data_IF_130193879655
#
_entry.id   IF_130193879655
#
_cell.length_a   1.000
_cell.length_b   1.000
_cell.length_c   1.000
_cell.angle_alpha   90.00
_cell.angle_beta   90.00
_cell.angle_gamma   90.00
#
_symmetry.space_group_name_H-M   'P 1'
#
loop_
_entity.id
_entity.type
_entity.pdbx_description
1 polymer ?
#
# COMPACT_ATOMS: atom_id res chain seq x y z
N UNK A 1 6.55 37.88 1.88
CA UNK A 1 7.08 37.92 0.83
C UNK A 1 8.69 37.83 0.13
N UNK A 2 9.58 38.53 1.05
CA UNK A 2 10.90 38.11 0.64
C UNK A 2 11.81 36.74 1.28
N UNK A 3 11.12 36.52 2.54
CA UNK A 3 11.36 35.19 2.79
C UNK A 3 11.09 34.12 1.87
N UNK A 4 9.95 34.14 0.79
CA UNK A 4 9.38 33.18 -0.25
C UNK A 4 10.54 33.03 -0.90
N UNK A 5 10.72 34.02 -1.69
CA UNK A 5 12.12 34.80 -2.62
C UNK A 5 13.19 33.96 -2.02
N UNK A 6 13.11 34.29 -1.00
CA UNK A 6 14.90 33.55 -0.49
C UNK A 6 14.57 32.41 -0.43
N UNK A 7 13.55 31.49 -0.10
CA UNK A 7 13.63 30.20 -0.06
C UNK A 7 13.70 29.64 -1.45
N UNK A 8 12.81 30.22 -2.37
CA UNK A 8 13.23 29.88 -3.91
C UNK A 8 14.28 29.86 -4.38
N UNK A 9 15.02 30.65 -4.17
CA UNK A 9 16.54 30.94 -4.50
C UNK A 9 17.60 29.84 -3.79
N UNK A 10 17.05 29.54 -2.63
CA UNK A 10 17.32 27.93 -1.77
C UNK A 10 17.28 27.15 -2.83
N UNK A 11 15.81 26.65 -3.00
CA UNK A 11 15.77 25.67 -3.92
C UNK A 11 16.01 25.73 -5.31
N UNK A 12 16.20 26.59 -6.10
CA UNK A 12 16.71 26.50 -7.04
C UNK A 12 18.54 26.32 -7.09
N UNK A 13 18.74 27.14 -6.46
CA UNK A 13 20.57 26.83 -6.22
C UNK A 13 20.67 25.73 -5.47
N UNK A 14 20.35 24.57 -4.48
CA UNK A 14 20.22 23.46 -4.88
C UNK A 14 19.79 21.88 -5.74
N UNK A 15 18.83 22.56 -6.45
CA UNK A 15 18.34 22.11 -7.56
C UNK A 15 19.34 22.30 -8.97
N UNK A 16 20.08 23.16 -8.84
CA UNK A 16 21.89 23.54 -9.73
C UNK A 16 22.33 22.68 -9.09
N UNK A 17 23.02 22.97 -8.05
CA UNK A 17 24.12 21.85 -7.68
C UNK A 17 24.16 20.29 -7.59
N UNK A 18 22.74 19.75 -7.10
CA UNK A 18 22.33 18.79 -7.35
C UNK A 18 22.62 18.31 -9.13
N UNK A 19 22.37 18.98 -9.71
CA UNK A 19 22.44 18.77 -10.95
C UNK A 19 23.45 18.67 -11.90
N UNK A 20 25.16 19.54 -10.97
CA UNK A 20 26.08 19.78 -11.83
C UNK A 20 27.05 18.66 -11.30
N UNK A 21 27.09 18.07 -12.90
CA UNK A 21 27.57 16.23 -12.81
C UNK A 21 28.99 16.64 -11.87
N UNK A 22 29.76 17.70 -11.69
CA UNK A 22 31.28 17.91 -10.91
C UNK A 22 30.86 17.74 -9.30
N UNK A 23 29.81 18.40 -9.11
CA UNK A 23 29.49 18.43 -7.41
C UNK A 23 29.77 16.72 -6.41
N UNK A 24 30.06 15.57 -7.26
CA UNK A 24 30.19 14.24 -6.55
C UNK A 24 30.60 13.44 -7.18
N UNK A 25 31.75 13.48 -8.32
CA UNK A 25 32.39 12.70 -9.12
C UNK A 25 33.35 12.20 -8.15
N UNK A 26 34.13 12.87 -7.37
CA UNK A 26 34.92 12.39 -6.50
C UNK A 26 33.83 11.25 -5.60
N UNK A 27 34.16 10.00 -5.79
CA UNK A 27 33.39 8.56 -4.75
C UNK A 27 34.05 8.64 -3.47
N UNK A 28 34.65 9.74 -3.03
CA UNK A 28 34.71 9.57 -1.53
C UNK A 28 33.41 10.03 -0.63
N UNK A 29 33.35 9.62 0.57
CA UNK A 29 32.17 10.39 1.58
C UNK A 29 32.12 11.31 1.68
N UNK A 30 32.91 12.01 1.26
CA UNK A 30 33.16 13.32 2.22
C UNK A 30 31.72 14.17 0.48
N UNK A 31 32.00 14.15 -0.22
CA UNK A 31 31.29 14.47 -1.08
C UNK A 31 29.79 14.38 -1.42
N UNK A 32 29.46 12.28 -0.38
CA UNK A 32 28.21 12.50 -0.33
C UNK A 32 27.11 13.33 0.69
N UNK A 33 28.54 13.01 1.92
CA UNK A 33 27.80 14.28 3.14
C UNK A 33 27.32 15.64 2.68
N UNK A 34 27.96 16.15 1.19
CA UNK A 34 27.99 17.43 1.22
C UNK A 34 26.27 17.83 0.41
N UNK A 35 26.24 16.45 -0.31
CA UNK A 35 25.12 16.39 -1.37
C UNK A 35 23.45 16.34 -0.16
N UNK A 36 24.13 15.32 0.98
CA UNK A 36 23.04 15.11 1.84
C UNK A 36 22.91 16.21 2.72
N UNK A 37 23.63 17.09 2.81
CA UNK A 37 23.62 18.60 3.04
C UNK A 37 22.52 19.52 2.41
N UNK A 38 23.26 19.53 1.39
CA UNK A 38 22.19 20.33 0.47
C UNK A 38 20.87 19.64 -0.08
N UNK A 39 20.58 18.34 0.26
CA UNK A 39 18.79 18.44 0.79
C UNK A 39 18.46 18.36 1.71
N UNK A 40 18.85 18.41 3.16
CA UNK A 40 18.55 19.03 4.18
C UNK A 40 18.17 20.41 4.31
N UNK A 41 18.84 21.13 3.24
CA UNK A 41 18.48 22.86 3.02
C UNK A 41 17.34 22.88 2.17
N UNK A 42 17.55 22.04 1.09
CA UNK A 42 16.16 21.97 -0.13
C UNK A 42 15.20 21.69 0.84
N UNK A 43 15.15 20.54 1.66
CA UNK A 43 13.86 20.22 2.70
C UNK A 43 13.28 21.13 3.66
N UNK A 44 14.18 21.95 3.80
CA UNK A 44 14.21 23.48 4.95
C UNK A 44 13.61 24.40 4.42
N UNK A 45 13.99 24.58 3.02
CA UNK A 45 13.52 25.76 2.07
C UNK A 45 12.39 25.60 1.27
N UNK A 46 12.27 24.22 1.20
CA UNK A 46 10.20 24.19 1.00
C UNK A 46 9.53 23.97 1.92
N UNK A 47 9.69 24.43 2.99
CA UNK A 47 8.88 24.13 4.44
C UNK A 47 8.83 25.35 4.88
N UNK A 48 10.15 26.65 4.71
CA UNK A 48 9.83 27.91 4.73
C UNK A 48 9.04 28.33 3.47
N UNK A 49 9.10 27.73 2.17
CA UNK A 49 8.24 28.55 0.90
C UNK A 49 7.18 27.89 1.23
N UNK A 50 6.53 26.89 2.00
CA UNK A 50 4.71 26.68 2.52
C UNK A 50 4.07 27.70 3.32
N UNK A 51 5.16 27.92 4.78
CA UNK A 51 4.78 28.47 5.58
C UNK A 51 4.80 29.82 4.87
N UNK A 52 5.70 30.51 4.08
CA UNK A 52 5.09 31.93 3.99
C UNK A 52 4.29 31.92 2.89
N UNK A 53 4.01 31.24 1.72
CA UNK A 53 2.41 31.33 1.43
C UNK A 53 1.08 30.71 1.78
N UNK A 54 0.70 31.84 2.89
CA UNK A 54 -0.24 31.89 3.77
C UNK A 54 -1.45 32.28 2.88
N UNK A 55 -2.59 32.69 3.31
CA UNK A 55 -3.89 32.45 2.84
C UNK A 55 -4.61 33.74 1.57
N UNK A 56 -3.56 34.64 1.81
CA UNK A 56 -3.66 35.49 1.12
C UNK A 56 -2.33 36.07 0.22
N UNK A 57 -1.51 34.96 -0.36
CA UNK A 57 -0.24 35.30 -0.33
C UNK A 57 -0.14 35.60 -2.47
N UNK A 58 0.60 35.99 -3.19
CA UNK A 58 0.54 36.14 -4.53
C UNK A 58 0.53 34.58 -5.20
N UNK A 59 -0.80 34.66 -5.55
CA UNK A 59 -1.15 33.04 -6.56
C UNK A 59 0.28 32.48 -7.11
N UNK A 60 0.98 31.74 -6.41
CA UNK A 60 1.87 31.03 -7.53
C UNK A 60 1.30 30.25 -8.64
N UNK A 61 1.63 30.34 -9.69
CA UNK A 61 1.80 28.83 -10.91
C UNK A 61 1.04 28.00 -10.12
N UNK A 62 -0.07 26.95 -10.36
CA UNK A 62 -0.53 25.76 -9.64
C UNK A 62 0.60 24.54 -9.98
N UNK A 63 0.52 23.94 -8.63
CA UNK A 63 1.89 22.84 -8.39
C UNK A 63 3.36 23.13 -8.52
N UNK A 64 3.86 24.56 -8.39
CA UNK A 64 4.59 25.47 -8.85
C UNK A 64 5.73 24.77 -7.34
N UNK A 65 5.24 24.66 -6.70
CA UNK A 65 6.63 24.18 -5.46
C UNK A 65 6.47 22.35 -5.51
N UNK A 66 5.19 21.78 -5.81
CA UNK A 66 5.34 20.37 -6.14
C UNK A 66 6.33 19.99 -7.13
N UNK A 67 6.83 20.85 -8.45
CA UNK A 67 7.49 20.84 -9.44
C UNK A 67 8.94 21.15 -9.36
N UNK A 68 9.24 21.93 -8.09
CA UNK A 68 10.60 22.07 -7.83
C UNK A 68 11.00 20.68 -6.67
N UNK A 69 9.92 20.14 -5.98
CA UNK A 69 10.35 19.26 -5.70
C UNK A 69 10.53 18.09 -5.98
N UNK A 70 9.60 17.54 -7.32
CA UNK A 70 9.69 16.83 -7.85
C UNK A 70 11.21 17.00 -8.84
N UNK A 71 11.92 17.81 -9.26
CA UNK A 71 13.19 18.34 -9.72
C UNK A 71 14.39 17.90 -8.66
N UNK A 72 14.08 18.05 -7.52
CA UNK A 72 15.05 17.56 -6.16
C UNK A 72 15.18 16.52 -6.33
N UNK A 73 14.00 15.80 -6.30
CA UNK A 73 13.87 14.61 -6.04
C UNK A 73 14.66 13.40 -7.50
N UNK A 74 14.47 14.29 -8.28
CA UNK A 74 15.11 13.31 -9.82
C UNK A 74 16.52 13.51 -9.70
N UNK A 75 17.08 15.02 -9.09
CA UNK A 75 18.53 15.26 -9.35
C UNK A 75 19.35 14.16 -8.02
N UNK A 76 18.57 14.10 -6.56
CA UNK A 76 19.39 13.46 -6.15
C UNK A 76 19.28 11.85 -5.85
N UNK A 77 17.72 11.18 -6.80
CA UNK A 77 17.93 10.28 -7.16
C UNK A 77 18.97 9.54 -8.29
N UNK A 78 18.98 10.49 -9.44
CA UNK A 78 20.41 10.11 -10.08
C UNK A 78 21.75 10.60 -9.58
N UNK A 79 21.73 10.98 -8.35
CA UNK A 79 22.88 11.00 -7.37
C UNK A 79 23.27 9.98 -6.50
N UNK A 80 22.26 8.91 -6.48
CA UNK A 80 22.22 8.07 -6.04
C UNK A 80 21.75 8.12 -3.76
N UNK A 81 21.22 9.22 -4.03
CA UNK A 81 20.63 10.11 -2.51
C UNK A 81 19.01 8.88 -2.33
N UNK A 82 18.77 8.50 -2.92
CA UNK A 82 17.22 7.88 -2.76
C UNK A 82 16.64 7.32 -1.15
N UNK A 83 17.67 7.02 -0.54
CA UNK A 83 17.59 6.75 1.30
C UNK A 83 17.27 8.03 1.49
N UNK A 84 18.05 9.09 1.15
CA UNK A 84 17.92 10.54 2.09
C UNK A 84 16.59 11.45 1.47
N UNK A 85 15.82 10.80 0.27
CA UNK A 85 14.87 11.58 -0.16
C UNK A 85 13.31 11.41 0.73
N UNK A 86 12.98 10.96 1.66
CA UNK A 86 12.19 10.73 2.05
C UNK A 86 11.30 11.55 2.43
N UNK A 87 11.76 12.61 3.31
CA UNK A 87 11.19 14.30 3.24
C UNK A 87 11.02 14.80 2.39
N UNK A 88 10.98 14.66 1.06
CA UNK A 88 10.63 15.44 0.17
C UNK A 88 9.34 14.61 -0.82
N UNK A 89 9.86 13.28 -0.96
CA UNK A 89 8.57 12.41 -0.86
C UNK A 89 7.51 12.74 -0.67
N UNK A 90 7.63 12.73 0.82
CA UNK A 90 6.19 12.94 2.22
C UNK A 90 5.84 14.64 1.62
N UNK A 91 6.44 15.71 1.73
CA UNK A 91 6.46 16.73 0.72
C UNK A 91 5.69 17.01 -0.35
N UNK A 92 6.32 15.96 -1.29
CA UNK A 92 5.14 15.68 -2.72
C UNK A 92 4.07 15.35 -2.61
N UNK A 93 3.99 14.41 -2.25
CA UNK A 93 2.43 13.16 -1.54
C UNK A 93 1.75 14.32 -1.16
N UNK A 94 2.12 15.02 -0.27
CA UNK A 94 0.98 15.74 0.49
C UNK A 94 0.54 17.36 -0.27
N UNK A 95 1.63 17.61 -0.58
CA UNK A 95 1.26 18.80 -2.10
C UNK A 95 -0.02 17.92 -3.34
N UNK A 96 0.79 17.36 -3.61
CA UNK A 96 -0.19 16.60 -4.68
C UNK A 96 -1.25 15.82 -4.25
N UNK A 97 -1.79 15.28 -2.79
CA UNK A 97 -2.60 15.05 -2.32
C UNK A 97 -4.09 15.80 -2.05
N UNK A 98 -3.58 17.96 -1.76
CA UNK A 98 -4.41 18.88 -1.74
C UNK A 98 -4.51 19.15 -2.83
N UNK A 99 -4.63 18.95 -4.58
CA UNK A 99 -4.42 19.46 -5.42
C UNK A 99 -5.48 19.25 -5.97
N UNK A 100 -6.22 19.92 -6.72
CA UNK A 100 -7.40 19.13 -7.33
C UNK A 100 -7.31 19.35 -9.24
N UNK A 101 -5.92 19.62 -9.29
CA UNK A 101 -5.57 19.69 -10.87
C UNK A 101 -5.21 18.59 -11.16
N UNK A 102 -5.56 18.34 -12.80
CA UNK A 102 -5.57 17.27 -13.50
C UNK A 102 -3.77 16.86 -13.26
N UNK A 103 -3.35 18.31 -13.57
CA UNK A 103 -1.50 18.13 -13.60
C UNK A 103 -1.29 17.24 -13.03
N UNK A 104 -1.52 17.08 -11.50
CA UNK A 104 -1.00 16.72 -10.27
C UNK A 104 -0.33 14.92 -10.38
N UNK A 105 -1.74 14.67 -11.04
CA UNK A 105 -1.64 13.18 -11.74
C UNK A 105 -0.49 12.83 -13.00
N UNK A 106 0.15 13.78 -13.44
CA UNK A 106 1.14 13.61 -14.20
C UNK A 106 2.55 13.81 -13.50
N UNK A 107 2.53 14.86 -12.82
CA UNK A 107 3.70 14.62 -11.93
C UNK A 107 3.64 13.44 -10.49
N UNK A 108 2.62 13.29 -10.34
CA UNK A 108 2.55 12.04 -9.64
C UNK A 108 3.26 10.69 -10.11
N UNK A 109 2.83 10.26 -11.35
CA UNK A 109 3.13 9.26 -12.56
C UNK A 109 4.75 9.72 -12.54
N UNK A 110 4.77 10.67 -12.69
CA UNK A 110 6.98 10.67 -13.24
C UNK A 110 7.44 10.75 -11.96
N UNK A 111 7.19 11.03 -10.74
CA UNK A 111 7.62 10.76 -9.58
C UNK A 111 7.54 9.28 -9.07
N UNK A 112 6.50 8.54 -9.20
CA UNK A 112 6.34 7.10 -9.38
C UNK A 112 7.57 6.34 -9.88
N UNK A 113 7.24 6.74 -11.18
CA UNK A 113 8.53 5.98 -12.36
C UNK A 113 10.29 6.07 -11.67
N UNK A 114 10.11 7.18 -10.91
CA UNK A 114 11.49 8.12 -10.64
C UNK A 114 11.91 6.88 -9.61
N UNK A 115 11.07 7.25 -8.24
CA UNK A 115 11.39 6.20 -7.39
C UNK A 115 10.94 4.93 -7.27
N UNK A 116 10.00 4.78 -8.32
CA UNK A 116 9.97 3.04 -8.76
C UNK A 116 11.65 2.43 -9.37
N UNK A 117 12.02 3.31 -10.39
CA UNK A 117 13.48 2.88 -11.18
C UNK A 117 14.64 2.79 -9.86
N UNK A 118 14.72 3.37 -8.81
CA UNK A 118 15.69 3.99 -7.89
C UNK A 118 15.67 2.92 -6.87
N UNK A 119 14.51 2.46 -6.67
CA UNK A 119 14.37 1.53 -5.58
C UNK A 119 15.31 -0.10 -5.50
N UNK A 120 15.25 -0.62 -6.96
CA UNK A 120 16.57 -1.62 -6.85
C UNK A 120 17.82 -1.21 -6.95
N UNK A 121 18.50 -0.35 -6.70
CA UNK A 121 19.26 0.23 -6.39
C UNK A 121 19.97 0.46 -4.65
N UNK A 122 18.64 0.12 -4.18
CA UNK A 122 18.62 -0.13 -2.78
C UNK A 122 18.80 -1.49 -1.76
N UNK A 123 19.12 -1.51 -0.63
CA UNK A 123 18.90 -2.82 0.42
C UNK A 123 17.54 -3.30 -0.20
N UNK A 124 17.23 -4.64 0.24
CA UNK A 124 15.77 -4.98 0.52
C UNK A 124 14.94 -4.11 1.65
N UNK A 125 14.83 -3.59 2.52
CA UNK A 125 14.11 -3.16 3.29
C UNK A 125 14.19 -1.20 3.05
N UNK A 126 14.80 -0.61 2.69
CA UNK A 126 14.70 0.53 1.82
C UNK A 126 14.27 0.76 0.68
N UNK A 127 14.50 -0.20 -0.36
CA UNK A 127 13.91 -0.07 -1.32
C UNK A 127 12.49 -0.89 -1.38
N UNK A 128 11.98 -1.59 -0.18
CA UNK A 128 10.68 -1.61 -0.30
C UNK A 128 9.94 -0.71 0.05
N UNK A 129 10.56 0.28 1.22
CA UNK A 129 10.15 1.40 2.09
C UNK A 129 10.29 2.10 0.68
N UNK A 130 10.75 2.39 -0.36
CA UNK A 130 10.72 3.72 -1.25
C UNK A 130 9.38 2.90 -2.46
N UNK A 131 9.60 1.83 -2.89
CA UNK A 131 8.46 1.36 -3.54
C UNK A 131 7.39 1.81 -2.91
N UNK A 132 6.70 1.43 -1.43
CA UNK A 132 5.52 1.94 -1.21
C UNK A 132 5.21 3.32 -1.53
N UNK A 133 5.79 4.33 -1.09
CA UNK A 133 6.19 5.61 -1.23
C UNK A 133 5.73 6.45 -2.65
N UNK A 134 6.63 5.47 -3.68
CA UNK A 134 6.22 5.36 -5.50
C UNK A 134 4.73 5.00 -5.21
N UNK A 135 4.43 3.93 -4.85
CA UNK A 135 2.80 3.50 -5.04
C UNK A 135 1.72 4.87 -4.54
N UNK A 136 2.18 5.09 -3.16
CA UNK A 136 0.96 6.34 -2.58
C UNK A 136 0.64 7.68 -3.50
N UNK A 137 2.59 7.46 -4.27
CA UNK A 137 1.83 8.65 -5.64
C UNK A 137 1.25 7.99 -6.62
N UNK A 138 1.47 6.75 -7.49
CA UNK A 138 0.44 6.40 -8.58
C UNK A 138 -0.43 6.09 -7.17
N UNK A 139 -1.20 5.91 -6.15
CA UNK A 139 -2.37 6.17 -5.74
C UNK A 139 -3.53 7.28 -5.56
N UNK A 140 -2.70 8.62 -6.37
CA UNK A 140 -3.34 9.71 -6.61
C UNK A 140 -3.51 10.06 -8.09
N UNK A 141 -3.20 8.70 -9.03
CA UNK A 141 -3.90 9.00 -10.41
C UNK A 141 -5.03 7.87 -10.03
N UNK A 142 -6.22 8.29 -10.39
CA UNK A 142 -7.51 7.15 -9.88
C UNK A 142 -7.85 6.26 -11.11
N UNK A 143 -7.48 6.16 -12.59
CA UNK A 143 -6.85 5.07 -13.45
C UNK A 143 -6.36 4.06 -13.25
N UNK A 144 -5.26 3.87 -12.26
CA UNK A 144 -4.27 3.61 -11.88
C UNK A 144 -4.34 2.18 -11.16
N UNK A 145 -6.07 1.64 -10.13
CA UNK A 145 -5.89 0.33 -9.61
C UNK A 145 -5.37 -0.78 -9.11
N UNK A 146 -5.41 -1.33 -10.69
CA UNK A 146 -5.02 -2.35 -11.25
C UNK A 146 -3.74 -2.52 -11.14
N UNK A 147 -3.04 -1.74 -11.66
CA UNK A 147 -1.78 -1.43 -11.81
C UNK A 147 -0.70 -1.49 -10.35
N UNK A 148 -1.85 -0.40 -9.78
CA UNK A 148 -1.14 -0.61 -8.25
C UNK A 148 -1.14 -1.58 -7.56
N UNK A 149 -2.13 -2.53 -7.64
CA UNK A 149 -2.42 -3.79 -7.01
C UNK A 149 -1.17 -4.54 -7.46
N UNK A 150 -0.94 -4.95 -8.86
CA UNK A 150 -0.06 -6.11 -9.21
C UNK A 150 1.64 -5.45 -8.46
N UNK A 151 1.85 -3.76 -8.84
CA UNK A 151 3.10 -3.36 -8.61
C UNK A 151 3.25 -3.40 -6.81
N UNK A 152 2.26 -3.31 -6.10
CA UNK A 152 1.88 -3.53 -4.63
C UNK A 152 2.55 -4.94 -4.28
N UNK A 153 1.84 -6.13 -5.17
CA UNK A 153 1.92 -7.21 -4.65
C UNK A 153 3.65 -7.64 -5.30
N UNK A 154 4.08 -7.06 -6.72
CA UNK A 154 5.34 -7.13 -6.79
C UNK A 154 6.22 -7.15 -5.56
N UNK A 155 6.24 -5.67 -5.39
CA UNK A 155 6.83 -4.95 -4.02
C UNK A 155 7.32 -6.53 -2.84
N UNK A 156 6.25 -6.54 -2.22
CA UNK A 156 5.99 -7.27 -1.50
C UNK A 156 6.77 -8.89 -1.26
N UNK A 157 6.65 -9.87 -3.04
CA UNK A 157 7.29 -10.61 -3.37
C UNK A 157 8.72 -10.32 -2.97
N UNK A 158 9.20 -9.33 -3.96
CA UNK A 158 11.34 -8.94 -4.07
C UNK A 158 11.65 -8.72 -2.51
N UNK A 159 10.84 -7.98 -1.66
CA UNK A 159 11.27 -7.97 -0.27
C UNK A 159 11.60 -9.21 0.13
N UNK A 160 10.38 -9.88 0.32
CA UNK A 160 10.62 -11.60 1.17
C UNK A 160 11.07 -12.20 0.30
N UNK A 161 11.95 -12.49 -0.78
CA UNK A 161 12.67 -12.64 -1.86
C UNK A 161 14.01 -12.24 -1.33
N UNK A 162 14.33 -10.80 -1.15
CA UNK A 162 15.64 -10.52 -0.88
C UNK A 162 16.37 -10.33 0.59
N UNK A 163 15.22 -10.82 1.56
CA UNK A 163 15.73 -11.07 2.64
C UNK A 163 15.97 -12.59 2.68
N UNK A 164 16.88 -13.03 1.75
CA UNK A 164 17.31 -14.46 1.92
C UNK A 164 17.79 -15.00 3.25
N UNK A 165 17.15 -15.13 4.40
CA UNK A 165 17.86 -15.76 5.92
C UNK A 165 16.63 -15.63 6.71
N UNK A 166 15.90 -16.15 6.96
CA UNK A 166 15.58 -17.08 8.11
C UNK A 166 15.13 -15.83 9.60
N UNK A 167 13.57 -15.06 9.85
CA UNK A 167 13.27 -14.69 10.95
C UNK A 167 12.59 -13.28 10.68
N UNK A 168 13.67 -12.36 10.28
CA UNK A 168 13.20 -10.98 9.92
C UNK A 168 11.78 -10.52 9.14
N UNK A 169 11.02 -10.59 10.28
CA UNK A 169 9.75 -10.21 9.35
C UNK A 169 9.20 -8.54 8.82
N UNK A 170 8.46 -8.21 8.64
CA UNK A 170 8.29 -6.91 8.28
C UNK A 170 8.88 -5.86 9.08
N UNK A 171 9.92 -4.94 9.11
CA UNK A 171 9.81 -4.36 10.51
C UNK A 171 8.92 -3.32 10.77
N UNK A 172 9.05 -2.42 11.99
CA UNK A 172 7.99 -1.62 12.28
C UNK A 172 7.77 -0.66 11.59
N UNK A 173 8.97 -0.19 10.67
CA UNK A 173 8.80 1.00 9.76
C UNK A 173 7.62 0.45 8.95
N UNK A 174 8.04 -0.50 8.26
CA UNK A 174 7.39 -1.35 6.85
C UNK A 174 5.61 -1.53 6.89
N UNK A 175 5.50 -1.89 8.12
CA UNK A 175 4.42 -2.00 8.71
C UNK A 175 3.33 -0.46 8.22
N UNK A 176 4.20 0.41 9.58
CA UNK A 176 3.95 1.73 9.12
C UNK A 176 3.38 2.73 8.25
N UNK A 177 4.43 2.22 7.75
CA UNK A 177 3.87 2.47 5.52
C UNK A 177 2.94 2.05 4.97
N UNK A 178 3.02 -0.02 5.55
CA UNK A 178 1.91 -0.26 5.02
C UNK A 178 0.24 0.25 5.44
N UNK A 179 0.43 0.78 6.82
CA UNK A 179 -0.77 1.21 7.32
C UNK A 179 -1.00 2.69 6.57
N UNK A 180 0.21 3.59 6.35
CA UNK A 180 -0.30 4.89 5.90
C UNK A 180 -0.44 4.84 4.30
N UNK A 181 -0.37 3.17 3.53
CA UNK A 181 -0.45 3.10 2.44
C UNK A 181 -2.30 3.14 2.04
N UNK A 182 -2.22 2.01 3.32
CA UNK A 182 -3.76 2.19 3.66
C UNK A 182 -4.51 3.31 4.12
N UNK A 183 -4.08 4.66 4.42
CA UNK A 183 -4.99 5.59 4.76
C UNK A 183 -5.17 6.35 3.91
N UNK A 184 -6.71 5.83 3.36
CA UNK A 184 -6.98 6.76 1.98
C UNK A 184 -6.75 8.52 2.90
N UNK A 185 -6.53 9.11 2.00
CA UNK A 185 -6.38 10.39 1.78
C UNK A 185 -7.83 11.03 2.13
N UNK A 186 -7.84 12.50 3.12
CA UNK A 186 -9.09 13.15 3.66
C UNK A 186 -10.29 13.30 2.44
N UNK A 187 -11.47 13.10 2.72
CA UNK A 187 -12.82 13.14 1.82
C UNK A 187 -12.77 14.45 1.85
N UNK A 188 -12.83 15.51 0.21
CA UNK A 188 -13.41 16.22 0.02
C UNK A 188 -15.11 15.84 0.50
N UNK A 189 -15.92 16.74 0.44
CA UNK A 189 -17.59 16.21 0.47
C UNK A 189 -17.48 16.10 -1.39
N UNK A 190 -18.44 14.82 -1.32
CA UNK A 190 -18.92 14.73 -3.01
C UNK A 190 -18.79 14.21 -4.01
N UNK A 191 -17.60 12.89 -3.69
CA UNK A 191 -16.85 11.70 -4.38
C UNK A 191 -16.93 11.02 -3.99
N UNK A 192 -18.18 10.46 -3.88
CA UNK A 192 -18.64 8.96 -3.20
C UNK A 192 -17.99 8.11 -4.06
N UNK A 193 -18.22 7.77 -5.39
CA UNK A 193 -17.23 7.06 -6.46
C UNK A 193 -16.04 6.39 -5.41
N UNK A 194 -15.35 7.90 -5.90
CA UNK A 194 -13.58 7.71 -5.89
C UNK A 194 -13.33 7.46 -4.61
N UNK A 195 -14.40 7.21 -3.31
CA UNK A 195 -14.14 6.75 -1.78
C UNK A 195 -14.54 5.33 -1.80
N UNK A 196 -15.26 4.61 -2.49
CA UNK A 196 -15.71 3.06 -3.00
C UNK A 196 -14.45 2.53 -3.46
N UNK A 197 -13.70 3.04 -4.58
CA UNK A 197 -12.72 2.63 -5.60
C UNK A 197 -11.64 2.54 -4.14
N UNK A 198 -11.47 3.73 -3.71
CA UNK A 198 -10.02 3.80 -2.52
C UNK A 198 -10.50 2.47 -1.57
N UNK A 199 -11.42 2.91 -1.12
CA UNK A 199 -11.47 1.44 -0.09
C UNK A 199 -11.50 0.11 -0.61
N UNK A 200 -11.67 -0.17 -1.70
CA UNK A 200 -11.66 -1.92 -2.71
C UNK A 200 -10.07 -1.61 -2.67
N UNK A 201 -9.41 -0.69 -3.52
CA UNK A 201 -8.01 -0.38 -3.20
C UNK A 201 -7.28 -1.11 -1.97
N UNK A 202 -7.32 0.22 -0.97
CA UNK A 202 -7.15 -0.61 0.13
C UNK A 202 -7.37 -2.42 0.73
N UNK A 203 -8.34 -2.47 0.83
CA UNK A 203 -8.81 -4.01 1.05
C UNK A 203 -8.20 -4.93 -0.09
N UNK A 204 -8.14 -4.55 -1.10
CA UNK A 204 -7.53 -5.60 -2.24
C UNK A 204 -6.05 -5.42 -1.74
N UNK A 205 -5.31 -4.16 -1.39
CA UNK A 205 -3.73 -4.43 -1.01
C UNK A 205 -3.63 -5.04 0.41
N UNK A 206 -4.29 -5.00 1.47
CA UNK A 206 -4.25 -5.45 2.87
C UNK A 206 -4.27 -7.42 2.24
N UNK A 207 -5.10 -7.71 1.64
CA UNK A 207 -5.26 -9.01 1.65
C UNK A 207 -4.08 -9.56 0.47
N UNK A 208 -3.48 -9.07 -0.52
CA UNK A 208 -2.41 -9.15 -1.44
C UNK A 208 -1.19 -9.59 -0.50
N UNK A 209 -1.25 -8.26 0.58
CA UNK A 209 0.19 -8.71 1.65
C UNK A 209 -0.28 -9.26 2.40
N UNK A 210 -1.14 -9.97 2.99
CA UNK A 210 -1.40 -10.50 4.14
C UNK A 210 -1.39 -12.14 3.37
N UNK A 211 -1.16 -12.50 2.19
CA UNK A 211 -0.83 -13.61 1.68
C UNK A 211 0.28 -13.94 1.18
N UNK A 212 0.95 -12.56 0.80
CA UNK A 212 2.24 -12.78 0.77
C UNK A 212 2.79 -12.89 2.26
N UNK A 213 2.66 -12.60 3.32
CA UNK A 213 3.16 -12.84 4.73
C UNK A 213 2.95 -14.12 4.95
N UNK A 214 1.64 -14.64 5.15
CA UNK A 214 1.17 -15.81 5.41
C UNK A 214 2.24 -16.58 4.64
N UNK A 215 2.02 -16.69 2.80
CA UNK A 215 2.93 -17.62 2.24
C UNK A 215 4.75 -17.45 2.89
N UNK A 216 5.19 -16.69 3.48
CA UNK A 216 6.06 -16.50 3.49
C UNK A 216 6.43 -16.66 5.00
N UNK A 217 5.49 -17.65 5.59
CA UNK A 217 6.02 -18.18 7.39
C UNK A 217 5.60 -16.80 8.33
N UNK A 218 5.00 -15.80 7.58
CA UNK A 218 4.78 -14.82 8.64
C UNK A 218 3.09 -13.93 9.33
N UNK A 219 2.34 -15.37 9.51
CA UNK A 219 0.74 -15.25 9.87
C UNK A 219 0.32 -14.26 11.00
N UNK A 220 1.48 -14.04 11.92
CA UNK A 220 0.88 -13.13 13.16
C UNK A 220 0.87 -11.36 12.78
N UNK A 221 2.17 -11.10 11.62
CA UNK A 221 1.86 -9.89 11.08
C UNK A 221 1.44 -9.80 10.18
N UNK A 222 0.42 -10.62 9.66
CA UNK A 222 -0.79 -10.70 8.34
C UNK A 222 -2.22 -10.84 8.86
N UNK A 223 -1.95 -10.97 10.09
CA UNK A 223 -3.50 -10.76 11.30
C UNK A 223 -3.50 -9.35 11.17
N UNK A 224 -1.84 -9.24 12.13
CA UNK A 224 -2.08 -7.48 12.56
C UNK A 224 -2.67 -6.71 11.75
N UNK A 225 -2.13 -6.79 10.60
CA UNK A 225 -2.05 -6.04 9.02
C UNK A 225 -3.58 -6.27 8.72
N UNK A 226 -4.43 -7.21 8.56
CA UNK A 226 -5.81 -7.35 8.43
C UNK A 226 -6.90 -6.59 9.36
N UNK A 227 -6.59 -6.59 10.86
CA UNK A 227 -6.84 -5.87 11.84
C UNK A 227 -6.86 -4.96 11.65
N UNK A 228 -5.85 -4.09 11.25
CA UNK A 228 -5.31 -2.54 11.51
C UNK A 228 -6.23 -2.04 10.15
N UNK A 229 -5.80 -3.08 9.18
CA UNK A 229 -6.77 -2.58 7.56
C UNK A 229 -8.51 -2.65 8.28
N UNK A 230 -8.72 -3.20 8.75
CA UNK A 230 -10.35 -3.50 9.06
C UNK A 230 -10.70 -2.26 9.51
N UNK A 231 -10.01 -1.85 10.93
CA UNK A 231 -10.16 -0.73 12.11
C UNK A 231 -10.12 0.34 11.34
N UNK A 232 -8.89 0.87 10.07
CA UNK A 232 -9.60 1.70 9.37
C UNK A 232 -10.58 1.93 8.88
N UNK A 233 -10.96 1.09 8.02
CA UNK A 233 -12.52 1.14 7.23
C UNK A 233 -13.28 1.64 8.22
N UNK A 234 -13.67 0.69 9.02
CA UNK A 234 -14.59 1.08 10.28
C UNK A 234 -14.73 2.44 10.74
N UNK A 235 -13.65 2.79 11.64
CA UNK A 235 -13.18 4.72 11.47
C UNK A 235 -13.90 5.21 10.72
N UNK A 236 -13.84 4.56 9.37
CA UNK A 236 -14.47 5.81 8.05
C UNK A 236 -15.76 6.19 7.70
N UNK A 237 -16.50 5.22 9.01
CA UNK A 237 -18.36 5.08 8.83
C UNK A 237 -18.80 4.01 8.34
N UNK A 238 -17.55 3.41 7.42
CA UNK A 238 -18.20 1.99 6.78
C UNK A 238 -18.82 0.75 7.97
N UNK A 239 -20.31 0.61 7.91
CA UNK A 239 -20.80 0.25 8.87
C UNK A 239 -20.18 -1.32 8.54
N UNK A 240 -20.42 -2.29 9.60
CA UNK A 240 -20.40 -3.20 9.95
C UNK A 240 -20.88 -4.69 8.63
N UNK A 241 -22.05 -3.92 8.20
CA UNK A 241 -22.24 -4.46 6.92
C UNK A 241 -21.75 -4.58 5.41
N UNK A 242 -20.62 -3.48 5.24
CA UNK A 242 -19.90 -3.54 4.43
C UNK A 242 -19.05 -4.42 3.71
N UNK A 243 -18.86 -4.43 2.43
CA UNK A 243 -18.43 -5.70 1.86
C UNK A 243 -16.60 -5.38 2.10
N UNK A 244 -16.49 -4.25 2.14
CA UNK A 244 -14.59 -3.97 2.73
C UNK A 244 -14.31 -4.62 4.25
N UNK A 245 -14.71 -4.30 4.95
CA UNK A 245 -14.91 -5.04 6.51
C UNK A 245 -15.05 -6.40 6.02
N UNK A 246 -15.85 -7.01 5.90
CA UNK A 246 -16.22 -8.04 5.66
C UNK A 246 -14.85 -9.49 5.20
N UNK A 247 -14.91 -8.33 4.09
CA UNK A 247 -13.64 -9.26 3.14
C UNK A 247 -12.57 -9.62 3.91
N UNK A 248 -12.01 -8.38 4.71
CA UNK A 248 -11.02 -8.74 5.71
C UNK A 248 -11.32 -9.78 6.66
N UNK A 249 -12.39 -9.62 6.98
CA UNK A 249 -12.67 -10.38 8.13
C UNK A 249 -13.09 -12.24 7.62
N UNK A 250 -12.97 -12.39 6.23
CA UNK A 250 -13.17 -13.38 6.00
C UNK A 250 -12.06 -14.19 5.54
N UNK A 251 -10.48 -13.31 5.41
CA UNK A 251 -9.04 -13.12 5.07
C UNK A 251 -9.13 -13.99 6.62
N UNK A 252 -9.44 -13.45 7.67
CA UNK A 252 -8.45 -13.40 9.04
C UNK A 252 -9.34 -15.00 9.41
N UNK A 253 -10.38 -15.32 9.28
CA UNK A 253 -11.13 -16.42 9.21
C UNK A 253 -10.11 -17.78 8.77
N UNK A 254 -8.69 -17.46 7.87
CA UNK A 254 -8.18 -18.24 7.74
C UNK A 254 -7.20 -18.96 8.74
N UNK A 255 -7.44 -20.52 8.83
CA UNK A 255 -7.05 -21.42 9.67
C UNK A 255 -5.64 -20.88 10.15
N UNK A 256 -4.42 -21.00 9.08
CA UNK A 256 -3.47 -20.26 9.04
C UNK A 256 -2.94 -18.95 9.94
N UNK A 257 -4.19 -17.83 10.05
CA UNK A 257 -4.14 -17.19 10.72
C UNK A 257 -4.83 -17.08 11.93
N UNK A 258 -4.97 -17.88 12.74
CA UNK A 258 -5.77 -17.88 14.12
C UNK A 258 -4.69 -19.09 14.87
N UNK A 259 -4.82 -18.63 15.84
CA UNK A 259 -4.00 -19.00 17.32
C UNK A 259 -5.06 -19.49 18.70
N UNK A 260 -5.54 -20.34 18.72
CA UNK A 260 -5.06 -21.42 18.13
C UNK A 260 -6.05 -21.78 16.93
N UNK A 261 -6.04 -22.78 16.36
CA UNK A 261 -6.41 -23.00 14.63
C UNK A 261 -7.50 -23.85 14.88
N UNK A 262 -8.79 -22.80 14.56
CA UNK A 262 -9.80 -23.26 14.01
C UNK A 262 -10.09 -24.82 13.41
N UNK A 263 -10.80 -25.74 13.85
CA UNK A 263 -11.38 -26.50 12.88
C UNK A 263 -12.10 -25.66 11.40
N UNK A 264 -11.45 -26.53 10.25
CA UNK A 264 -12.08 -26.07 8.79
C UNK A 264 -13.43 -25.84 9.06
N UNK A 265 -14.15 -26.86 9.45
CA UNK A 265 -15.66 -26.05 9.37
C UNK A 265 -15.91 -25.18 10.57
N UNK A 266 -15.55 -25.05 11.58
CA UNK A 266 -15.58 -24.11 12.08
C UNK A 266 -15.39 -22.47 11.41
N UNK A 267 -13.97 -22.38 10.88
CA UNK A 267 -13.49 -21.58 9.88
C UNK A 267 -14.99 -21.54 8.68
N UNK A 268 -15.31 -22.17 8.05
CA UNK A 268 -16.13 -22.05 6.79
C UNK A 268 -17.73 -21.41 7.06
N UNK A 269 -18.08 -22.19 8.71
CA UNK A 269 -19.69 -21.69 9.46
C UNK A 269 -19.31 -20.04 9.90
N UNK A 270 -18.45 -19.64 10.53
CA UNK A 270 -17.88 -17.92 10.95
C UNK A 270 -17.69 -17.19 9.01
N UNK A 271 -17.39 -18.06 8.18
CA UNK A 271 -17.25 -17.18 7.09
C UNK A 271 -18.88 -17.11 6.17
N UNK A 272 -18.99 -18.67 6.20
CA UNK A 272 -20.92 -18.23 6.11
C UNK A 272 -21.43 -17.00 6.83
N UNK A 273 -21.70 -17.13 8.19
CA UNK A 273 -22.44 -15.62 8.26
C UNK A 273 -21.87 -14.71 8.36
N UNK A 274 -20.24 -14.59 7.96
CA UNK A 274 -19.79 -12.92 7.51
C UNK A 274 -20.58 -13.12 6.21
N UNK A 275 -20.36 -13.90 5.08
CA UNK A 275 -20.88 -13.35 4.03
C UNK A 275 -21.94 -12.90 4.18
N UNK A 276 -23.11 -14.18 4.98
CA UNK A 276 -24.66 -13.45 5.35
C UNK A 276 -24.67 -12.22 5.25
N UNK A 277 -24.02 -11.86 6.21
CA UNK A 277 -24.13 -10.35 7.47
C UNK A 277 -23.98 -9.63 6.58
N UNK A 278 -23.05 -9.74 4.99
CA UNK A 278 -22.67 -8.50 4.30
C UNK A 278 -23.24 -8.19 3.57
N UNK A 279 -24.83 -8.55 3.73
CA UNK A 279 -26.40 -8.72 3.17
C UNK A 279 -26.70 -6.97 2.03
N UNK A 280 -27.14 -7.42 1.19
CA UNK A 280 -27.30 -6.25 0.16
C UNK A 280 -26.36 -6.87 -1.22
N UNK A 281 -27.14 -6.24 -2.41
CA UNK A 281 -26.38 -6.41 -3.75
C UNK A 281 -24.74 -5.52 -3.60
N UNK A 282 -23.70 -5.95 -3.15
CA UNK A 282 -22.87 -5.27 -2.84
C UNK A 282 -22.51 -4.40 -4.71
N UNK A 283 -22.19 -3.25 -4.20
CA UNK A 283 -21.85 -3.02 -6.23
C UNK A 283 -20.24 -3.64 -6.39
N UNK A 284 -19.96 -3.35 -7.81
CA UNK A 284 -18.81 -4.22 -8.13
C UNK A 284 -17.70 -4.59 -6.84
N UNK A 285 -17.31 -2.85 -6.75
CA UNK A 285 -15.93 -2.54 -6.14
C UNK A 285 -15.90 -4.18 -4.85
N UNK A 286 -17.27 -3.51 -4.19
CA UNK A 286 -17.75 -4.91 -2.54
C UNK A 286 -17.52 -6.13 -3.04
N UNK A 287 -18.28 -6.55 -4.20
CA UNK A 287 -18.20 -7.81 -4.79
C UNK A 287 -17.21 -8.56 -5.14
N UNK A 288 -15.91 -7.88 -5.25
CA UNK A 288 -14.44 -8.04 -5.78
C UNK A 288 -14.16 -8.63 -4.44
N UNK A 289 -14.13 -7.05 -3.74
CA UNK A 289 -13.35 -7.48 -2.49
C UNK A 289 -13.60 -8.63 -1.46
N UNK A 290 -14.79 -8.91 -1.52
CA UNK A 290 -15.65 -10.02 -0.94
C UNK A 290 -15.21 -11.55 -1.61
N UNK A 291 -14.77 -11.55 -2.56
CA UNK A 291 -14.28 -12.61 -3.72
C UNK A 291 -13.02 -12.50 -3.24
N UNK A 292 -12.32 -11.85 -3.39
CA UNK A 292 -10.65 -11.65 -2.69
C UNK A 292 -10.69 -12.37 -1.23
N UNK A 293 -11.54 -12.20 -0.25
CA UNK A 293 -12.04 -12.34 0.71
C UNK A 293 -11.66 -13.82 0.79
N UNK A 294 -13.00 -14.01 0.17
CA UNK A 294 -13.21 -15.77 -0.02
C UNK A 294 -12.00 -16.32 -0.42
N UNK A 295 -10.99 -16.10 -1.70
CA UNK A 295 -10.12 -16.94 -1.96
C UNK A 295 -8.83 -16.91 -1.62
N UNK A 296 -8.68 -16.38 -0.33
CA UNK A 296 -7.55 -16.00 0.17
C UNK A 296 -8.28 -17.22 1.30
N UNK A 297 -9.49 -16.88 2.20
CA UNK A 297 -9.12 -18.41 3.01
C UNK A 297 -9.34 -19.55 2.10
N UNK A 298 -9.91 -20.11 0.85
CA UNK A 298 -9.74 -21.30 0.45
C UNK A 298 -8.44 -21.86 0.05
N UNK A 299 -7.49 -20.64 -0.12
CA UNK A 299 -6.07 -20.80 -0.52
C UNK A 299 -5.41 -21.19 0.59
N UNK A 300 -5.55 -21.38 1.86
CA UNK A 300 -5.37 -21.81 3.07
C UNK A 300 -5.88 -22.63 3.50
N UNK A 301 -7.27 -23.09 3.23
CA UNK A 301 -7.89 -24.55 3.27
C UNK A 301 -6.83 -25.76 2.38
N UNK A 302 -6.28 -25.37 1.75
CA UNK A 302 -6.01 -26.19 0.54
C UNK A 302 -5.39 -27.36 1.09
N UNK A 303 -4.09 -26.61 1.63
CA UNK A 303 -2.86 -27.55 2.28
C UNK A 303 -3.54 -28.00 3.60
N UNK A 304 -4.69 -28.30 4.19
CA UNK A 304 -5.10 -28.87 5.30
C UNK A 304 -5.40 -30.29 4.65
N UNK A 305 -6.12 -30.35 3.67
CA UNK A 305 -7.11 -30.79 2.60
C UNK A 305 -5.92 -31.92 2.36
N UNK A 306 -4.66 -31.03 1.69
CA UNK A 306 -3.76 -32.32 0.96
C UNK A 306 -2.68 -33.12 1.94
N UNK A 307 -2.60 -32.39 3.74
CA UNK A 307 -1.88 -33.04 4.50
C UNK A 307 -2.89 -34.14 5.00
N UNK A 308 -4.11 -34.52 4.21
CA UNK A 308 -5.05 -35.32 5.33
C UNK A 308 -5.08 -37.13 4.50
N UNK A 309 -4.25 -36.27 3.30
CA UNK A 309 -3.80 -37.50 2.23
C UNK A 309 -2.67 -38.19 2.02
N UNK A 310 -1.81 -36.96 2.92
CA UNK A 310 -0.31 -37.74 2.38
C UNK A 310 0.28 -38.88 3.22
N UNK A 311 1.18 -39.79 2.80
CA UNK A 311 1.54 -41.52 2.77
C UNK A 311 2.23 -41.73 4.16
N UNK A 312 2.19 -40.71 5.06
CA UNK A 312 3.01 -41.14 6.27
C UNK A 312 2.54 -40.75 7.56
N UNK A 313 2.03 -42.46 8.19
CA UNK A 313 1.81 -42.71 9.27
C UNK A 313 0.53 -42.78 10.35
N UNK A 314 0.43 -40.83 9.88
CA UNK A 314 -1.02 -40.39 10.98
C UNK A 314 -1.91 -39.66 9.76
N UNK A 315 -2.78 -40.34 9.36
CA UNK A 315 -4.12 -39.88 8.33
C UNK A 315 -4.74 -38.77 9.46
N UNK A 316 -4.87 -37.68 9.09
CA UNK A 316 -5.65 -37.04 9.76
C UNK A 316 -7.03 -37.03 9.09
N UNK A 317 -8.22 -37.07 10.31
CA UNK A 317 -9.68 -37.37 9.94
C UNK A 317 -9.60 -36.70 8.44
N UNK A 318 -10.45 -37.85 7.88
CA UNK A 318 -11.44 -37.22 6.29
C UNK A 318 -11.86 -36.36 7.43
N UNK A 319 -12.65 -35.57 6.12
CA UNK A 319 -13.56 -34.08 6.29
C UNK A 319 -14.68 -34.72 6.66
N UNK A 320 -15.71 -34.36 8.07
CA UNK A 320 -16.71 -34.90 8.10
C UNK A 320 -17.91 -34.33 7.23
N UNK A 321 -18.80 -35.15 7.31
CA UNK A 321 -20.39 -34.47 6.03
C UNK A 321 -20.57 -33.47 6.83
N UNK A 322 -20.53 -32.91 7.82
CA UNK A 322 -20.70 -31.58 8.14
C UNK A 322 -19.96 -30.53 7.48
N UNK A 323 -18.59 -30.71 7.28
CA UNK A 323 -17.50 -29.96 7.03
C UNK A 323 -17.83 -30.09 5.19
N UNK A 324 -18.09 -30.77 4.98
CA UNK A 324 -18.51 -31.03 3.26
C UNK A 324 -19.74 -30.39 2.78
N UNK A 325 -20.86 -29.83 4.01
CA UNK A 325 -22.12 -29.45 3.42
C UNK A 325 -21.87 -28.02 3.95
N UNK A 326 -20.92 -27.50 4.86
CA UNK A 326 -20.39 -26.26 5.00
C UNK A 326 -19.44 -25.97 3.96
N UNK A 327 -18.52 -26.08 3.52
CA UNK A 327 -17.75 -25.88 2.04
C UNK A 327 -18.82 -25.86 0.81
N UNK A 328 -19.86 -26.85 0.59
CA UNK A 328 -20.97 -26.16 -0.26
C UNK A 328 -21.84 -25.01 -0.46
N UNK A 329 -22.06 -25.13 1.19
CA UNK A 329 -23.10 -23.76 1.18
C UNK A 329 -22.18 -23.02 0.81
N UNK A 330 -20.88 -22.62 1.14
CA UNK A 330 -20.29 -21.74 1.44
C UNK A 330 -19.66 -21.10 0.04
N UNK A 331 -19.18 -22.06 -1.22
CA UNK A 331 -19.29 -22.01 -2.56
C UNK A 331 -20.65 -21.59 -2.92
N UNK A 332 -21.87 -21.75 -2.70
CA UNK A 332 -22.94 -21.95 -3.11
C UNK A 332 -23.09 -20.05 -3.26
N UNK A 333 -22.62 -19.60 -1.69
CA UNK A 333 -22.78 -18.00 -1.73
C UNK A 333 -21.84 -17.33 -2.08
N UNK A 334 -20.64 -17.80 -2.11
CA UNK A 334 -19.56 -17.26 -2.87
C UNK A 334 -19.55 -17.28 -4.36
N UNK A 335 -20.47 -18.33 -5.35
CA UNK A 335 -20.94 -18.10 -6.55
C UNK A 335 -21.56 -17.21 -6.86
N UNK A 336 -22.34 -16.95 -6.23
CA UNK A 336 -23.68 -15.91 -6.17
C UNK A 336 -23.39 -14.43 -6.08
N UNK A 337 -22.34 -14.34 -5.10
CA UNK A 337 -21.45 -13.02 -4.97
C UNK A 337 -20.65 -12.63 -6.41
N UNK A 338 -20.07 -13.99 -7.20
CA UNK A 338 -19.12 -13.51 -8.44
C UNK A 338 -20.03 -13.36 -9.46
N UNK A 339 -21.06 -14.06 -9.69
CA UNK A 339 -21.85 -14.18 -10.92
C UNK A 339 -22.31 -12.52 -11.15
N UNK A 340 -22.12 -11.34 -10.51
CA UNK A 340 -22.39 -10.17 -10.82
C UNK A 340 -20.40 -9.58 -11.15
N UNK A 341 -19.63 -10.09 -11.37
CA UNK A 341 -18.28 -10.09 -11.63
C UNK A 341 -18.07 -9.63 -13.23
N UNK A 342 -18.18 -8.99 -14.67
CA UNK A 342 -18.14 -9.58 -15.31
C UNK A 342 -16.81 -9.68 -15.42
N UNK A 343 -16.10 -10.57 -16.07
CA UNK A 343 -14.38 -11.18 -16.88
C UNK A 343 -13.57 -10.42 -15.85
N UNK A 344 -12.81 -11.29 -15.40
CA UNK A 344 -10.92 -10.94 -15.13
C UNK A 344 -10.40 -10.42 -16.32
#
# INVERSE_FOLDING_TARGET
>A
PELRASCDRVIRACIQRLGDSGAGADGGGEGRAHLSSLLGLAVLACEGHRASSGPGGCRSAPLYLERLVFHLLRCSCARGLAPSCQPLCQQLLTGLSRSPQPEAGGVGRSAFALLWGAAPTLPPGPGLSLRLRALRLLALDPPSSTLLAQRFAQSCRLYLQGEGGEGAGLGGETLSLLRDLLKPPPLEEGHYHHHQQQLALCCQLALQAASSLSKTGFPAQARELLQGAGALLLLRGEGKRSPFPNALRLARLSPGLQAPSPSPGQALSRALATLRSAGGSPGPPGRRALAAGCRFLLSELRPLAERSGGRGGERAPSPGLGELLQLSAFLHLYLEQVRGCSAW
#
